data_IF_954896193766
#
_entry.id   IF_954896193766
#
_cell.length_a   1.000
_cell.length_b   1.000
_cell.length_c   1.000
_cell.angle_alpha   90.00
_cell.angle_beta   90.00
_cell.angle_gamma   90.00
#
_symmetry.space_group_name_H-M   'P 1'
#
loop_
_entity.id
_entity.type
_entity.pdbx_description
1 polymer ?
#
# COMPACT_ATOMS: atom_id res chain seq x y z
N UNK A 1 11.67 27.25 6.28
CA UNK A 1 10.64 25.71 6.75
C UNK A 1 9.54 26.15 8.02
N UNK A 2 8.84 26.73 8.03
CA UNK A 2 7.97 26.84 9.13
C UNK A 2 6.33 26.46 8.58
N UNK A 3 6.03 25.77 7.48
CA UNK A 3 4.78 25.59 6.96
C UNK A 3 4.41 23.97 8.13
N UNK A 4 3.09 24.17 8.21
CA UNK A 4 2.87 22.80 8.95
C UNK A 4 3.25 21.58 8.50
N UNK A 5 3.08 21.15 6.80
CA UNK A 5 3.58 19.90 6.52
C UNK A 5 5.42 19.75 6.66
N UNK A 6 5.99 20.89 6.50
CA UNK A 6 7.04 21.24 6.65
C UNK A 6 7.64 20.23 8.49
N UNK A 7 6.69 20.83 9.32
CA UNK A 7 6.78 20.24 10.52
C UNK A 7 6.60 19.03 10.37
N UNK A 8 5.62 18.81 10.00
CA UNK A 8 5.11 17.00 10.12
C UNK A 8 6.23 16.14 9.72
N UNK A 9 6.29 16.55 8.84
CA UNK A 9 7.73 15.87 8.10
C UNK A 9 8.89 15.48 8.92
N UNK A 10 9.41 17.03 9.68
CA UNK A 10 10.35 17.15 10.52
C UNK A 10 10.10 16.14 11.74
N UNK A 11 8.98 15.99 12.35
CA UNK A 11 8.71 14.94 13.33
C UNK A 11 8.83 13.83 12.86
N UNK A 12 8.07 13.22 11.64
CA UNK A 12 8.40 11.93 11.43
C UNK A 12 9.39 11.73 10.74
N UNK A 13 10.77 12.12 10.34
CA UNK A 13 12.01 11.73 10.37
C UNK A 13 13.16 11.84 11.46
N UNK A 14 12.15 11.81 12.62
CA UNK A 14 12.66 11.10 13.93
C UNK A 14 12.16 9.45 13.94
N UNK A 15 11.34 8.94 13.34
CA UNK A 15 11.16 7.71 13.11
C UNK A 15 11.37 7.30 11.54
N UNK A 16 12.42 8.01 11.11
CA UNK A 16 13.12 7.61 10.11
C UNK A 16 13.37 8.47 9.14
N UNK A 17 14.97 8.97 9.54
CA UNK A 17 15.79 9.79 8.69
C UNK A 17 16.14 9.66 7.71
N UNK A 18 15.81 9.32 6.82
CA UNK A 18 15.77 8.82 4.92
C UNK A 18 15.24 9.83 4.79
N UNK A 19 14.04 10.16 5.19
CA UNK A 19 13.00 11.53 4.89
C UNK A 19 13.75 12.66 4.79
N UNK A 20 15.10 12.79 5.60
CA UNK A 20 15.40 13.94 5.73
C UNK A 20 16.74 13.95 4.92
N UNK A 21 17.66 13.08 4.69
CA UNK A 21 18.53 12.73 4.09
C UNK A 21 18.40 12.70 2.67
N UNK A 22 17.21 12.51 2.00
CA UNK A 22 16.36 12.33 0.18
C UNK A 22 17.18 11.00 0.11
N UNK A 23 17.25 10.15 0.93
CA UNK A 23 17.66 8.72 0.47
C UNK A 23 16.75 8.43 -0.90
N UNK A 24 17.72 8.18 -2.13
CA UNK A 24 17.09 7.86 -3.19
C UNK A 24 15.72 7.07 -3.19
N UNK A 25 15.87 5.81 -2.57
CA UNK A 25 14.98 4.50 -2.69
C UNK A 25 13.80 5.17 -2.05
N UNK A 26 13.64 5.66 -0.90
CA UNK A 26 12.58 6.37 -0.03
C UNK A 26 11.70 7.42 -0.63
N UNK A 27 12.94 8.51 -1.59
CA UNK A 27 12.39 9.58 -2.52
C UNK A 27 11.36 8.76 -4.12
N UNK A 28 12.12 7.74 -4.22
CA UNK A 28 11.09 7.08 -5.87
C UNK A 28 10.07 6.50 -5.40
N UNK A 29 10.23 5.88 -4.24
CA UNK A 29 8.56 4.99 -3.72
C UNK A 29 7.58 5.97 -3.35
N UNK A 30 8.06 7.12 -2.70
CA UNK A 30 7.05 8.10 -2.36
C UNK A 30 6.66 8.93 -3.56
N UNK A 31 7.56 9.16 -4.46
CA UNK A 31 7.12 9.79 -5.75
C UNK A 31 6.51 9.20 -6.25
N UNK A 32 6.56 7.85 -6.95
CA UNK A 32 5.38 6.77 -7.36
C UNK A 32 4.46 6.41 -6.82
N UNK A 33 3.90 6.71 -4.87
CA UNK A 33 2.81 6.36 -4.24
C UNK A 33 2.23 7.45 -4.87
N UNK A 34 2.69 8.84 -4.62
CA UNK A 34 2.21 10.13 -4.81
C UNK A 34 1.06 10.49 -6.40
N UNK A 35 2.19 9.83 -7.70
CA UNK A 35 1.53 10.27 -8.74
C UNK A 35 1.20 9.07 -9.44
N UNK A 36 1.22 7.68 -8.59
CA UNK A 36 0.61 6.72 -9.58
C UNK A 36 -0.62 6.00 -8.50
N UNK A 37 -0.22 5.61 -7.58
CA UNK A 37 -0.44 5.27 -6.52
C UNK A 37 -1.99 5.44 -5.58
N UNK A 38 -1.79 7.02 -5.37
CA UNK A 38 -2.50 8.01 -5.09
C UNK A 38 -3.64 8.07 -5.81
N UNK A 39 -3.52 8.44 -7.38
CA UNK A 39 -4.70 8.79 -8.36
C UNK A 39 -5.57 7.30 -8.54
N UNK A 40 -4.82 6.18 -8.54
CA UNK A 40 -5.46 4.79 -8.63
C UNK A 40 -6.23 4.35 -7.34
N UNK A 41 -5.42 4.65 -6.02
CA UNK A 41 -6.61 4.41 -4.54
C UNK A 41 -7.96 5.62 -4.91
N UNK A 42 -7.58 6.97 -5.13
CA UNK A 42 -8.86 7.28 -6.03
C UNK A 42 -9.90 6.64 -6.61
N UNK A 43 -9.53 6.27 -7.35
CA UNK A 43 -9.99 5.61 -9.15
C UNK A 43 -10.89 4.30 -8.45
N UNK A 44 -9.91 3.42 -7.58
CA UNK A 44 -10.10 1.81 -6.83
C UNK A 44 -11.69 2.54 -5.99
N UNK A 45 -11.52 3.90 -5.17
CA UNK A 45 -12.65 4.10 -4.40
C UNK A 45 -13.86 4.59 -5.18
N UNK A 46 -13.62 5.07 -6.23
CA UNK A 46 -14.78 5.43 -7.27
C UNK A 46 -15.48 4.43 -7.79
N UNK A 47 -14.82 3.25 -8.13
CA UNK A 47 -14.95 2.23 -8.48
C UNK A 47 -15.91 0.68 -7.85
N UNK A 48 -15.36 1.33 -6.08
CA UNK A 48 -16.42 0.68 -5.28
C UNK A 48 -17.80 1.45 -5.09
N UNK A 49 -17.75 2.80 -4.85
CA UNK A 49 -18.85 3.06 -4.69
C UNK A 49 -19.85 3.14 -6.06
N UNK A 50 -19.67 3.09 -7.10
CA UNK A 50 -19.95 2.75 -8.59
C UNK A 50 -20.74 1.25 -8.68
N UNK A 51 -20.44 0.24 -7.43
CA UNK A 51 -20.11 -0.91 -8.11
C UNK A 51 -19.30 -1.70 -9.66
N UNK A 52 -18.69 -0.95 -9.99
CA UNK A 52 -18.14 -1.20 -11.50
C UNK A 52 -17.17 -2.54 -11.29
N UNK A 53 -17.13 -3.11 -12.63
CA UNK A 53 -16.62 -4.72 -12.66
C UNK A 53 -15.15 -3.65 -12.60
N UNK A 54 -14.84 -2.68 -12.76
CA UNK A 54 -12.81 -2.87 -12.39
C UNK A 54 -12.54 -2.69 -10.77
N UNK A 55 -13.34 -3.03 -9.72
CA UNK A 55 -13.40 -2.56 -8.64
C UNK A 55 -12.12 -3.32 -8.10
N UNK A 56 -12.49 -4.49 -8.74
CA UNK A 56 -11.61 -6.13 -8.12
C UNK A 56 -10.20 -6.04 -8.80
N UNK A 57 -10.31 -5.78 -10.27
CA UNK A 57 -8.71 -5.51 -10.81
C UNK A 57 -8.06 -4.20 -9.91
N UNK A 58 -8.55 -2.82 -10.31
CA UNK A 58 -8.45 -1.92 -9.76
C UNK A 58 -7.71 -2.38 -8.07
N UNK A 59 -8.64 -2.21 -7.31
CA UNK A 59 -7.87 -3.09 -5.97
C UNK A 59 -6.90 -3.81 -5.84
N UNK A 60 -6.96 -5.14 -6.83
CA UNK A 60 -5.96 -6.12 -6.46
C UNK A 60 -4.34 -5.34 -7.07
N UNK A 61 -4.40 -4.28 -8.00
CA UNK A 61 -3.36 -3.51 -8.35
C UNK A 61 -2.66 -2.49 -7.11
N UNK A 62 -3.93 -1.73 -7.04
CA UNK A 62 -3.13 -0.88 -5.72
C UNK A 62 -2.49 -1.37 -4.49
N UNK A 63 -3.88 -2.58 -4.08
CA UNK A 63 -3.12 -3.39 -2.81
C UNK A 63 -2.01 -4.02 -3.02
N UNK A 64 -1.32 -4.53 -3.90
CA UNK A 64 -0.32 -5.12 -4.20
C UNK A 64 1.16 -4.38 -4.21
N UNK A 65 0.55 -2.76 -5.00
CA UNK A 65 1.56 -2.12 -5.02
C UNK A 65 2.37 -1.44 -3.27
N UNK A 66 1.19 -1.29 -2.43
CA UNK A 66 1.10 -0.82 -1.35
C UNK A 66 1.77 -1.90 -0.09
N UNK A 67 1.88 -3.22 -0.59
CA UNK A 67 2.40 -4.23 0.19
C UNK A 67 3.30 -4.79 -0.14
N UNK A 68 4.22 -4.10 -1.27
CA UNK A 68 5.09 -4.07 -1.73
C UNK A 68 6.28 -3.45 -1.67
N UNK A 69 5.67 -1.95 -1.53
CA UNK A 69 6.44 -0.69 -1.09
C UNK A 69 5.96 -0.89 0.47
N UNK A 70 5.58 -1.47 1.04
CA UNK A 70 6.09 -1.43 2.63
C UNK A 70 6.87 -2.43 3.09
N UNK A 71 6.75 -3.39 2.20
CA UNK A 71 7.49 -4.34 2.42
C UNK A 71 9.24 -4.12 2.09
N UNK A 72 9.71 -3.84 0.65
CA UNK A 72 10.45 -3.00 0.16
C UNK A 72 11.20 -1.55 1.80
N UNK A 73 9.99 -0.82 1.69
CA UNK A 73 10.35 0.49 3.02
C UNK A 73 11.31 -0.26 3.92
N UNK A 74 10.53 -1.75 4.93
CA UNK A 74 11.41 -1.96 5.75
C UNK A 74 12.38 -2.93 5.58
N UNK A 75 12.37 -3.45 4.43
CA UNK A 75 13.65 -4.75 3.59
C UNK A 75 15.18 -3.61 3.88
N UNK A 76 14.68 -2.61 3.36
CA UNK A 76 15.79 -1.79 2.80
C UNK A 76 16.06 -1.22 4.08
N UNK A 77 15.68 -1.13 5.48
CA UNK A 77 15.80 -0.33 6.90
C UNK A 77 17.00 -1.27 7.37
N UNK A 78 16.27 -2.73 7.01
CA UNK A 78 17.04 -3.71 8.09
C UNK A 78 17.71 -4.34 7.19
N UNK A 79 18.42 -3.95 5.72
CA UNK A 79 19.51 -4.42 5.08
C UNK A 79 20.50 -3.55 5.23
N UNK A 80 20.10 -2.21 5.86
CA UNK A 80 21.55 -1.05 6.37
C UNK A 80 21.67 -1.47 7.31
N UNK A 81 23.28 -0.82 7.78
CA UNK A 81 23.64 -0.75 8.65
C UNK A 81 23.62 0.24 9.29
N UNK A 82 22.63 1.13 9.07
CA UNK A 82 22.66 2.04 9.13
C UNK A 82 21.14 2.23 10.44
N UNK A 83 21.56 2.78 11.56
CA UNK A 83 19.93 2.49 11.75
C UNK A 83 19.28 4.21 11.47
N UNK A 84 18.36 4.04 10.62
CA UNK A 84 17.71 5.50 10.64
C UNK A 84 16.76 5.63 11.47
N UNK A 85 15.99 4.75 12.56
CA UNK A 85 14.84 5.51 13.12
C UNK A 85 15.79 5.00 14.40
N UNK A 86 15.16 5.95 15.70
CA UNK A 86 15.80 6.70 16.77
C UNK A 86 15.05 5.49 18.08
N UNK A 87 15.98 5.43 18.60
CA UNK A 87 15.17 3.66 19.81
C UNK A 87 14.10 4.09 20.18
N UNK A 88 13.70 5.40 20.23
CA UNK A 88 12.89 5.31 21.35
C UNK A 88 11.39 4.58 21.34
N UNK A 89 10.78 4.46 22.20
CA UNK A 89 9.57 3.66 21.82
C UNK A 89 8.11 4.16 21.10
N UNK A 90 8.29 5.67 21.39
CA UNK A 90 7.37 6.21 20.42
C UNK A 90 7.97 6.31 19.03
N UNK A 91 9.34 6.36 18.78
CA UNK A 91 9.40 6.75 17.23
C UNK A 91 9.77 5.46 16.61
N UNK A 92 10.41 4.30 16.92
CA UNK A 92 10.22 3.19 16.34
C UNK A 92 9.10 2.44 16.83
N UNK A 93 8.65 2.12 17.77
CA UNK A 93 6.82 1.44 17.89
C UNK A 93 5.76 1.94 17.57
N UNK A 94 5.67 3.49 17.83
CA UNK A 94 4.16 4.18 17.73
C UNK A 94 4.46 5.31 15.87
N UNK A 95 5.52 5.78 15.66
CA UNK A 95 5.80 6.20 14.72
C UNK A 95 6.59 4.97 13.55
N UNK A 96 7.19 4.64 13.65
CA UNK A 96 7.68 3.68 12.59
C UNK A 96 6.87 2.33 11.78
N UNK A 97 6.93 1.47 13.28
CA UNK A 97 5.80 0.47 12.97
C UNK A 97 4.08 0.71 13.13
N UNK A 98 4.05 1.79 13.88
CA UNK A 98 2.67 1.82 14.01
C UNK A 98 1.93 2.84 12.87
N UNK A 99 2.51 3.46 12.55
CA UNK A 99 1.81 4.35 11.30
C UNK A 99 2.29 3.85 10.08
N UNK A 100 2.93 2.56 9.66
CA UNK A 100 3.01 2.44 8.80
C UNK A 100 2.20 0.60 8.06
N UNK A 101 2.04 0.38 9.99
CA UNK A 101 1.40 -1.07 9.85
C UNK A 101 0.11 -0.76 9.06
N UNK A 102 -0.90 0.27 9.15
CA UNK A 102 -2.53 0.53 7.68
C UNK A 102 -1.70 -0.23 6.12
N UNK A 103 -0.59 0.14 6.16
CA UNK A 103 -0.37 0.25 4.33
C UNK A 103 0.18 -1.31 4.23
N UNK A 104 0.37 -2.14 5.41
CA UNK A 104 0.21 -3.51 5.13
C UNK A 104 -1.20 -4.31 5.34
N UNK A 105 -1.77 -4.42 6.54
CA UNK A 105 -2.62 -4.51 7.02
C UNK A 105 -3.94 -4.41 6.36
N UNK A 106 -4.47 -2.72 5.92
CA UNK A 106 -5.41 -2.88 5.28
C UNK A 106 -5.65 -3.86 3.87
N UNK A 107 -4.26 -3.08 2.87
CA UNK A 107 -4.19 -3.81 1.64
C UNK A 107 -4.13 -5.08 1.19
N UNK A 108 -3.58 -5.89 2.81
CA UNK A 108 -3.88 -7.32 2.52
C UNK A 108 -5.57 -7.54 2.78
N UNK A 109 -6.39 -7.24 3.83
CA UNK A 109 -7.12 -7.70 3.80
C UNK A 109 -7.99 -7.67 2.55
N UNK A 110 -8.13 -6.10 1.39
CA UNK A 110 -8.37 -6.00 0.30
C UNK A 110 -7.97 -6.75 -0.55
N UNK A 111 -6.95 -7.07 -0.52
CA UNK A 111 -6.59 -7.94 -2.02
C UNK A 111 -7.22 -9.64 -1.46
N UNK A 112 -6.90 -9.92 -0.84
CA UNK A 112 -8.19 -11.37 0.31
C UNK A 112 -9.36 -10.88 -0.62
N UNK A 113 -9.91 -10.29 -0.09
CA UNK A 113 -11.41 -10.02 -0.80
C UNK A 113 -11.32 -10.25 -1.99
N UNK A 114 -10.40 -8.71 -2.75
CA UNK A 114 -10.74 -9.15 -4.44
C UNK A 114 -10.62 -10.58 -5.13
N UNK A 115 -9.28 -11.22 -4.25
CA UNK A 115 -9.02 -12.96 -4.67
C UNK A 115 -10.13 -13.90 -4.37
N UNK A 116 -11.22 -13.51 -3.04
CA UNK A 116 -12.49 -14.41 -3.07
C UNK A 116 -13.23 -14.14 -4.01
N UNK A 117 -13.59 -12.77 -4.49
CA UNK A 117 -14.63 -12.16 -5.20
C UNK A 117 -14.16 -12.96 -6.83
N UNK A 118 -13.42 -12.59 -7.47
CA UNK A 118 -12.56 -13.23 -8.57
C UNK A 118 -12.50 -14.36 -8.84
N UNK A 119 -12.15 -15.29 -7.56
CA UNK A 119 -11.94 -16.76 -7.50
C UNK A 119 -13.73 -17.17 -7.77
N UNK A 120 -14.38 -16.98 -7.52
CA UNK A 120 -15.69 -17.24 -7.34
C UNK A 120 -16.70 -16.74 -8.46
N UNK A 121 -16.72 -15.68 -8.85
CA UNK A 121 -17.09 -15.22 -10.49
C UNK A 121 -16.50 -16.24 -11.74
N UNK A 122 -14.92 -16.79 -11.62
CA UNK A 122 -14.44 -17.82 -12.33
C UNK A 122 -15.34 -19.26 -12.02
N UNK A 123 -15.75 -19.35 -10.99
CA UNK A 123 -16.18 -20.83 -10.66
C UNK A 123 -17.53 -20.81 -11.33
N UNK A 124 -18.54 -19.69 -11.33
CA UNK A 124 -20.06 -19.54 -12.05
C UNK A 124 -19.53 -19.36 -13.28
N UNK A 125 -19.03 -18.58 -13.99
CA UNK A 125 -18.54 -18.97 -15.22
C UNK A 125 -17.91 -19.52 -15.57
N UNK A 126 -17.44 -20.84 -15.46
CA UNK A 126 -16.87 -22.17 -15.77
C UNK A 126 -18.44 -23.09 -15.91
N UNK A 127 -19.39 -23.35 -14.92
CA UNK A 127 -20.36 -23.82 -14.74
C UNK A 127 -21.48 -23.75 -15.61
N UNK A 128 -21.47 -22.14 -15.74
CA UNK A 128 -22.36 -21.95 -16.91
C UNK A 128 -21.72 -22.05 -18.49
N UNK A 129 -20.61 -21.89 -18.55
CA UNK A 129 -20.14 -22.85 -19.53
C UNK A 129 -20.15 -24.38 -19.84
N UNK A 130 -19.89 -24.98 -18.67
CA UNK A 130 -19.98 -26.28 -18.87
C UNK A 130 -21.41 -26.74 -19.16
N UNK A 131 -22.28 -26.09 -18.82
CA UNK A 131 -23.65 -26.27 -19.07
C UNK A 131 -24.39 -25.68 -19.93
N UNK A 132 -23.69 -24.67 -20.67
CA UNK A 132 -24.48 -24.78 -22.35
C UNK A 132 -23.76 -25.89 -23.47
N UNK A 133 -22.71 -26.55 -22.90
CA UNK A 133 -22.16 -27.71 -23.43
C UNK A 133 -22.75 -28.64 -23.85
N UNK A 134 -23.87 -28.75 -22.50
CA UNK A 134 -24.37 -30.24 -22.54
C UNK A 134 -26.15 -29.83 -23.08
N UNK A 135 -26.15 -28.67 -23.32
CA UNK A 135 -27.74 -29.11 -24.13
C UNK A 135 -27.57 -28.48 -25.53
#
# INVERSE_FOLDING_TARGET
MNTLFAQLWKEYTLSDSRYLTLDIFTVCIEYITTICWGPLSLLTLLSILKNHDLRHPLQVIVCTAHLYGVALYYATSEMDVTRYSRPETLYYWVYYVGFNAPWATVPFWLLWDSFVAISNAFKVSRELEGGKKNV
#
